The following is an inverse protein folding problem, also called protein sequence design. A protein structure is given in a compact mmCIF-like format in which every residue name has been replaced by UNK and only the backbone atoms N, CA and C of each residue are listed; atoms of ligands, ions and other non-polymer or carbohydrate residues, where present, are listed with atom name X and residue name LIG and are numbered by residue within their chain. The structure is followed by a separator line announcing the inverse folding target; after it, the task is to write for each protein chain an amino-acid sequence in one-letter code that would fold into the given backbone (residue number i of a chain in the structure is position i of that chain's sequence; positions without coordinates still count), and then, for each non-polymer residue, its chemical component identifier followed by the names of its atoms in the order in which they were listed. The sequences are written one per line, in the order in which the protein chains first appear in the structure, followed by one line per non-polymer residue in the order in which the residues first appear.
data_IF_731449831441
#
_entry.id   IF_731449831441
#
_cell.length_a   1.000
_cell.length_b   1.000
_cell.length_c   1.000
_cell.angle_alpha   90.00
_cell.angle_beta   90.00
_cell.angle_gamma   90.00
#
_symmetry.space_group_name_H-M   'P 1'
#
loop_
_entity.id
_entity.type
_entity.pdbx_description
1 polymer ?
#
# COMPACT_ATOMS: atom_id res chain seq x y z
N UNK A 1 4.62 -0.35 7.96
CA UNK A 1 5.71 0.39 7.48
C UNK A 1 5.05 0.23 6.33
N UNK A 2 5.59 1.65 5.72
CA UNK A 2 5.33 2.21 4.47
C UNK A 2 6.87 2.95 3.74
N UNK A 3 7.78 2.18 2.96
CA UNK A 3 8.63 2.77 1.92
C UNK A 3 8.96 2.33 0.85
N UNK A 4 9.15 3.17 -0.35
CA UNK A 4 9.12 3.63 -1.89
C UNK A 4 10.80 2.93 -1.81
N UNK A 5 11.73 2.97 -1.06
CA UNK A 5 13.41 2.89 -1.21
C UNK A 5 14.13 1.65 -0.43
N UNK A 6 14.52 1.33 -0.63
CA UNK A 6 15.69 -0.11 -0.24
C UNK A 6 16.48 0.82 1.51
N UNK A 7 15.97 0.94 2.96
CA UNK A 7 16.56 1.47 4.12
C UNK A 7 16.23 3.00 3.61
N UNK A 8 17.72 3.55 3.90
CA UNK A 8 17.45 4.55 3.51
C UNK A 8 17.85 5.36 2.13
N UNK A 9 17.85 4.60 1.15
CA UNK A 9 18.57 4.85 -0.13
C UNK A 9 18.03 5.57 -1.26
N UNK A 10 17.99 6.73 -1.40
CA UNK A 10 17.06 7.48 -2.31
C UNK A 10 17.01 7.25 -3.76
N UNK A 11 18.22 6.67 -3.65
CA UNK A 11 18.60 5.97 -5.25
C UNK A 11 18.15 4.56 -5.73
N UNK A 12 17.57 3.89 -4.76
CA UNK A 12 17.21 2.59 -4.68
C UNK A 12 15.36 2.38 -4.46
N UNK A 13 15.13 2.77 -5.59
CA UNK A 13 13.37 3.03 -5.44
C UNK A 13 13.18 1.38 -5.69
N UNK A 14 12.23 0.84 -4.87
CA UNK A 14 11.55 0.02 -4.57
C UNK A 14 10.36 -0.30 -6.09
N UNK A 15 10.49 -1.45 -7.07
CA UNK A 15 9.76 -0.81 -8.26
C UNK A 15 8.46 -1.69 -7.71
N UNK A 16 7.28 -1.15 -8.09
CA UNK A 16 5.62 -1.40 -7.65
C UNK A 16 4.97 -2.35 -8.62
N UNK A 17 6.18 -2.77 -9.45
CA UNK A 17 5.56 -3.71 -10.66
C UNK A 17 6.06 -5.31 -9.86
N UNK A 18 7.40 -5.20 -9.53
CA UNK A 18 7.99 -6.66 -8.98
C UNK A 18 7.42 -6.73 -7.60
N UNK A 19 6.97 -5.68 -6.42
CA UNK A 19 6.82 -5.99 -5.29
C UNK A 19 5.48 -4.42 -4.80
N UNK A 20 4.70 -5.09 -4.24
CA UNK A 20 3.50 -3.80 -3.49
C UNK A 20 3.64 -3.75 -1.91
N UNK A 21 3.80 -4.99 -1.28
CA UNK A 21 3.64 -5.30 0.24
C UNK A 21 3.27 -6.56 0.56
N UNK A 22 4.04 -6.61 1.71
CA UNK A 22 4.04 -8.17 2.19
C UNK A 22 3.60 -8.19 4.01
N UNK A 23 2.85 -8.95 4.58
CA UNK A 23 2.49 -9.28 5.80
C UNK A 23 3.51 -10.42 6.42
N UNK A 24 4.58 -9.76 7.18
CA UNK A 24 5.46 -10.97 8.45
C UNK A 24 3.94 -11.08 9.95
N UNK A 25 3.60 -12.33 9.65
CA UNK A 25 2.95 -13.07 10.67
C UNK A 25 3.84 -13.05 11.81
N UNK A 26 4.06 -12.83 13.26
CA UNK A 26 4.54 -13.18 14.46
C UNK A 26 3.77 -12.83 15.57
N UNK A 27 3.70 -14.01 16.47
CA UNK A 27 2.81 -14.02 17.88
C UNK A 27 2.80 -12.84 18.65
N UNK A 28 4.13 -12.12 18.65
CA UNK A 28 4.18 -10.72 19.57
C UNK A 28 4.28 -9.15 18.86
N UNK A 29 4.51 -9.68 17.21
CA UNK A 29 4.76 -8.20 16.74
C UNK A 29 4.78 -8.91 15.01
N UNK A 30 3.37 -8.47 14.50
CA UNK A 30 2.92 -8.59 13.40
C UNK A 30 3.39 -7.32 12.46
N UNK A 31 3.97 -7.38 11.49
CA UNK A 31 3.98 -6.12 10.39
C UNK A 31 3.28 -6.52 9.21
N UNK A 32 3.22 -4.90 8.80
CA UNK A 32 2.57 -4.89 7.33
C UNK A 32 3.63 -4.03 6.94
N UNK A 33 3.85 -4.08 5.39
CA UNK A 33 4.55 -3.76 4.67
C UNK A 33 4.23 -3.56 3.30
N UNK A 34 4.03 -1.83 3.39
CA UNK A 34 3.79 -1.47 2.02
C UNK A 34 4.91 -0.15 1.28
N UNK A 35 4.53 -0.62 -0.08
CA UNK A 35 5.14 -0.51 -1.27
C UNK A 35 4.92 1.92 -1.47
N UNK A 36 5.74 2.45 -0.86
CA UNK A 36 5.62 4.20 -0.78
C UNK A 36 6.13 4.23 -2.08
N UNK A 37 6.47 3.81 -3.10
CA UNK A 37 6.37 4.05 -4.63
C UNK A 37 5.13 4.11 -5.64
N UNK A 38 4.54 3.16 -5.04
CA UNK A 38 3.46 2.82 -5.60
C UNK A 38 1.98 4.25 -5.56
N UNK A 39 0.90 4.14 -6.04
CA UNK A 39 0.13 5.15 -5.99
C UNK A 39 -0.60 5.48 -4.48
N UNK A 40 -1.35 6.29 -3.98
CA UNK A 40 -1.98 6.39 -2.43
C UNK A 40 -3.18 5.33 -2.54
N UNK A 41 -3.81 5.37 -3.63
CA UNK A 41 -5.05 4.27 -3.63
C UNK A 41 -4.53 2.68 -3.69
N UNK A 42 -3.57 2.56 -4.82
CA UNK A 42 -3.08 1.48 -4.45
C UNK A 42 -2.43 0.89 -3.17
N UNK A 43 -1.56 1.96 -2.46
CA UNK A 43 -1.30 1.55 -1.01
C UNK A 43 -2.42 1.22 -0.31
N UNK A 44 -3.18 1.81 -0.25
CA UNK A 44 -4.41 1.66 0.55
C UNK A 44 -4.69 0.43 0.14
N UNK A 45 -5.53 -0.06 -1.13
CA UNK A 45 -5.52 -1.57 -1.49
C UNK A 45 -4.35 -2.42 -0.94
N UNK A 46 -2.81 -2.43 -0.79
CA UNK A 46 -2.66 -3.30 -0.30
C UNK A 46 -2.48 -3.34 1.05
N UNK A 47 -2.30 -2.22 2.08
CA UNK A 47 -2.47 -2.34 3.43
C UNK A 47 -3.89 -3.04 3.73
N UNK A 48 -5.21 -3.06 3.29
CA UNK A 48 -6.08 -3.75 3.73
C UNK A 48 -6.11 -5.57 3.21
N UNK A 49 -5.28 -5.75 1.97
CA UNK A 49 -4.56 -7.03 1.36
C UNK A 49 -3.92 -8.08 2.38
N UNK A 50 -2.96 -7.31 2.95
CA UNK A 50 -2.02 -7.66 3.80
C UNK A 50 -2.76 -7.83 5.22
N UNK A 51 -3.64 -6.80 5.60
CA UNK A 51 -4.30 -7.28 7.06
C UNK A 51 -5.14 -8.16 6.85
N UNK A 52 -5.62 -8.76 5.71
CA UNK A 52 -6.56 -9.98 5.69
C UNK A 52 -5.40 -11.32 5.62
N UNK A 53 -4.47 -11.07 4.99
CA UNK A 53 -2.99 -12.14 5.22
C UNK A 53 -2.89 -12.65 6.21
N UNK A 54 -2.39 -11.39 7.77
CA UNK A 54 -2.52 -11.22 9.15
C UNK A 54 -3.74 -12.10 9.62
N UNK A 55 -4.70 -11.97 9.20
CA UNK A 55 -6.35 -12.64 9.62
C UNK A 55 -6.44 -14.30 9.63
N UNK A 56 -5.50 -14.71 8.03
CA UNK A 56 -5.23 -15.86 8.27
C UNK A 56 -3.90 -16.41 8.56
N UNK A 57 -3.11 -15.42 9.49
CA UNK A 57 -1.83 -16.08 9.87
C UNK A 57 -1.22 -16.32 8.25
N UNK A 58 -1.12 -16.04 7.73
CA UNK A 58 -0.07 -16.21 6.65
C UNK A 58 0.50 -15.22 6.32
N UNK A 59 1.76 -15.42 6.22
CA UNK A 59 3.23 -14.75 5.75
C UNK A 59 3.10 -14.62 4.08
N UNK A 60 2.95 -13.84 3.42
CA UNK A 60 2.43 -13.71 1.83
C UNK A 60 3.16 -12.34 1.04
N UNK A 61 4.36 -12.87 0.20
CA UNK A 61 4.07 -11.83 -0.70
C UNK A 61 3.35 -11.45 -2.08
N UNK A 62 3.09 -10.10 -1.61
CA UNK A 62 1.83 -9.72 -2.62
C UNK A 62 2.31 -9.86 -4.21
N UNK A 63 2.16 -10.80 -4.61
CA UNK A 63 2.59 -10.68 -6.28
C UNK A 63 0.68 -10.29 -7.39
N UNK A 64 1.25 -9.58 -8.42
CA UNK A 64 0.54 -8.82 -9.11
C UNK A 64 -0.41 -9.28 -10.48
N UNK A 65 0.08 -10.56 -10.61
CA UNK A 65 -0.61 -11.01 -11.67
C UNK A 65 -2.04 -11.27 -11.45
N UNK A 66 -2.89 -10.87 -12.38
CA UNK A 66 -4.33 -11.36 -11.81
C UNK A 66 -4.07 -12.82 -12.32
N UNK A 67 -3.67 -13.19 -13.37
CA UNK A 67 -3.71 -14.93 -13.57
C UNK A 67 -2.93 -15.54 -12.82
N UNK A 68 -1.82 -15.39 -11.70
CA UNK A 68 -0.90 -15.56 -11.22
C UNK A 68 -2.38 -15.92 -9.33
N UNK A 69 -3.36 -15.05 -9.31
CA UNK A 69 -4.23 -14.77 -8.39
C UNK A 69 -5.29 -15.47 -8.94
N UNK A 70 -5.77 -15.77 -9.48
CA UNK A 70 -6.72 -16.75 -9.89
C UNK A 70 -6.62 -18.39 -9.83
N UNK A 71 -5.45 -18.62 -9.60
CA UNK A 71 -4.77 -20.01 -9.05
C UNK A 71 -4.68 -20.09 -7.57
N UNK A 72 -4.86 -19.27 -7.09
CA UNK A 72 -4.35 -18.71 -5.24
C UNK A 72 -5.50 -18.53 -4.53
N UNK A 73 -6.26 -19.80 -3.95
CA UNK A 73 -7.29 -19.02 -3.35
C UNK A 73 -7.24 -18.09 -1.86
N UNK A 74 -5.96 -17.79 -1.24
CA UNK A 74 -5.51 -16.94 0.04
C UNK A 74 -5.54 -16.11 -0.65
N UNK A 75 -4.73 -15.50 -1.85
CA UNK A 75 -4.64 -14.58 -2.47
C UNK A 75 -5.98 -13.70 -3.84
N UNK A 76 -7.00 -14.65 -3.46
CA UNK A 76 -8.41 -14.36 -3.78
C UNK A 76 -9.10 -13.74 -2.50
N UNK A 77 -9.01 -14.51 -2.10
CA UNK A 77 -9.82 -13.96 -0.46
C UNK A 77 -9.60 -12.62 0.21
N UNK A 78 -8.10 -12.62 0.18
CA UNK A 78 -7.47 -11.60 0.89
C UNK A 78 -7.72 -10.35 -0.57
N UNK A 79 -7.83 -10.71 -1.59
CA UNK A 79 -8.67 -9.68 -2.80
C UNK A 79 -9.86 -8.99 -2.47
N UNK A 80 -11.00 -10.48 -1.90
CA UNK A 80 -12.06 -10.12 -1.92
C UNK A 80 -12.72 -9.36 -0.78
N UNK A 81 -11.85 -9.21 0.20
CA UNK A 81 -11.78 -9.11 1.53
C UNK A 81 -11.02 -7.24 1.53
N UNK A 82 -10.22 -7.18 1.00
CA UNK A 82 -9.99 -5.59 0.35
C UNK A 82 -10.59 -5.04 -0.46
N UNK A 83 -11.56 -5.72 -1.41
CA UNK A 83 -12.79 -5.16 -2.04
C UNK A 83 -13.57 -4.82 -1.37
N UNK A 84 -14.79 -5.78 -0.71
CA UNK A 84 -15.50 -5.60 -0.03
C UNK A 84 -15.49 -4.57 1.48
N UNK A 85 -13.85 -4.46 2.10
CA UNK A 85 -13.96 -3.39 2.39
C UNK A 85 -13.77 -2.16 2.26
N UNK A 86 -12.97 -1.73 0.89
CA UNK A 86 -13.16 -0.34 0.18
C UNK A 86 -13.87 0.10 -0.55
N UNK A 87 -14.75 -0.84 -0.93
CA UNK A 87 -15.75 -0.81 -1.99
C UNK A 87 -17.05 -1.71 -1.64
N UNK A 88 -17.85 -1.37 -0.38
CA UNK A 88 -18.70 -2.51 -0.44
C UNK A 88 -19.47 -2.41 -1.24
N UNK A 89 -20.41 -4.16 -1.20
CA UNK A 89 -20.83 -4.35 -2.37
C UNK A 89 -22.45 -3.66 -2.90
N UNK A 90 -22.84 -3.48 -1.19
CA UNK A 90 -23.92 -2.60 -1.46
C UNK A 90 -24.23 -1.36 -1.47
N UNK A 91 -23.40 -0.49 -1.26
CA UNK A 91 -23.30 0.58 -2.00
C UNK A 91 -22.97 1.25 -2.83
N UNK A 92 -21.94 0.23 -3.23
CA UNK A 92 -21.57 0.05 -4.99
C UNK A 92 -22.32 -0.18 -5.87
N UNK A 93 -23.75 -1.09 -5.51
CA UNK A 93 -25.05 -1.19 -6.44
C UNK A 93 -25.92 -0.35 -6.17
N UNK A 94 -25.56 1.09 -5.29
CA UNK A 94 -26.60 2.10 -5.15
C UNK A 94 -26.01 2.90 -6.14
N UNK A 95 -24.52 3.33 -6.13
CA UNK A 95 -24.07 3.92 -6.99
C UNK A 95 -23.84 3.90 -8.99
N UNK A 96 -23.55 2.83 -8.62
CA UNK A 96 -23.55 2.15 -10.34
C UNK A 96 -25.21 2.23 -11.00
N UNK A 97 -24.79 2.70 -12.00
CA UNK A 97 -26.44 2.85 -12.80
C UNK A 97 -25.41 2.36 -14.03
N UNK A 98 -26.06 1.29 -14.28
CA UNK A 98 -26.17 -0.21 -15.38
C UNK A 98 -27.12 0.95 -16.36
N UNK A 99 -27.15 1.85 -16.60
CA UNK A 99 -28.25 2.69 -17.75
C UNK A 99 -27.23 3.72 -18.41
N UNK A 100 -26.05 4.34 -17.49
CA UNK A 100 -24.97 5.06 -18.13
C UNK A 100 -24.01 4.59 -18.59
N UNK A 101 -23.22 5.22 -19.34
CA UNK A 101 -21.93 4.43 -20.31
C UNK A 101 -21.13 4.52 -19.02
N UNK A 102 -20.29 3.13 -19.00
CA UNK A 102 -20.06 2.25 -18.07
C UNK A 102 -18.04 2.85 -17.92
N UNK A 103 -17.47 3.59 -19.04
CA UNK A 103 -16.17 4.20 -18.59
C UNK A 103 -16.28 5.80 -18.04
N UNK A 104 -17.81 6.15 -18.81
CA UNK A 104 -17.76 7.38 -17.67
C UNK A 104 -17.88 7.37 -16.00
N UNK A 105 -18.24 6.41 -15.37
CA UNK A 105 -18.18 5.83 -14.76
C UNK A 105 -16.90 5.93 -13.49
N UNK A 106 -16.00 4.94 -14.47
CA UNK A 106 -15.24 4.22 -13.63
C UNK A 106 -14.29 5.43 -12.94
N UNK A 107 -14.40 6.83 -13.15
CA UNK A 107 -13.23 7.77 -12.77
C UNK A 107 -13.80 8.20 -11.29
N UNK A 108 -15.25 8.32 -11.85
CA UNK A 108 -16.01 8.84 -9.85
C UNK A 108 -16.23 8.22 -9.20
N UNK A 109 -16.87 6.66 -9.50
CA UNK A 109 -16.52 6.05 -8.49
C UNK A 109 -15.47 5.51 -7.71
N UNK A 110 -14.32 5.37 -8.81
CA UNK A 110 -12.88 5.25 -8.41
C UNK A 110 -12.46 6.73 -7.37
N UNK A 111 -13.23 7.66 -7.60
CA UNK A 111 -12.84 9.38 -6.57
C UNK A 111 -13.37 9.34 -5.50
N UNK A 112 -14.98 8.52 -5.70
CA UNK A 112 -15.95 8.23 -4.81
C UNK A 112 -15.37 7.36 -3.39
N UNK A 113 -14.82 6.84 -3.57
CA UNK A 113 -14.30 5.12 -3.02
C UNK A 113 -12.68 5.12 -2.64
N UNK A 114 -12.21 6.41 -3.32
CA UNK A 114 -10.79 6.63 -2.98
C UNK A 114 -9.85 5.09 -3.50
N UNK A 115 -9.90 4.18 -4.10
CA UNK A 115 -9.49 3.41 -5.27
C UNK A 115 -9.28 3.85 -6.49
N UNK A 116 -8.48 2.90 -7.25
CA UNK A 116 -8.13 2.69 -8.21
C UNK A 116 -9.15 2.45 -9.53
N UNK A 117 -8.94 2.67 -10.55
CA UNK A 117 -10.18 2.54 -11.89
C UNK A 117 -10.01 1.05 -11.88
N UNK A 118 -8.98 0.15 -11.55
CA UNK A 118 -8.77 -1.11 -11.77
C UNK A 118 -9.81 -1.77 -10.37
N UNK A 119 -9.27 -1.39 -9.27
CA UNK A 119 -10.82 -1.75 -8.23
C UNK A 119 -12.09 -2.24 -8.52
N UNK A 120 -12.60 -0.83 -9.35
CA UNK A 120 -13.52 -0.19 -9.83
C UNK A 120 -14.37 -1.85 -10.71
N UNK A 121 -13.02 -1.32 -11.80
CA UNK A 121 -13.46 -2.92 -12.73
C UNK A 121 -13.92 -3.84 -12.07
N UNK A 122 -12.81 -4.52 -10.98
CA UNK A 122 -13.43 -5.57 -10.46
C UNK A 122 -14.15 -5.86 -9.49
N UNK A 123 -14.79 -4.65 -9.55
CA UNK A 123 -16.35 -4.40 -8.57
C UNK A 123 -17.28 -5.10 -9.48
N UNK A 124 -16.95 -4.12 -10.96
CA UNK A 124 -17.95 -4.26 -11.95
C UNK A 124 -18.06 -5.90 -12.79
N UNK A 125 -17.02 -6.31 -12.36
CA UNK A 125 -16.65 -8.05 -12.61
C UNK A 125 -17.40 -8.77 -11.57
N UNK A 126 -17.57 -8.92 -10.13
CA UNK A 126 -18.15 -9.10 -9.25
C UNK A 126 -19.38 -8.65 -9.76
N UNK A 127 -20.29 -7.74 -9.58
CA UNK A 127 -21.57 -7.61 -9.81
C UNK A 127 -22.19 -8.32 -10.59
N UNK A 128 -21.51 -9.06 -11.89
CA UNK A 128 -21.44 -9.38 -12.97
C UNK A 128 -22.01 -8.87 -14.21
N UNK A 129 -21.45 -7.04 -14.37
CA UNK A 129 -21.71 -6.31 -15.05
C UNK A 129 -20.75 -6.61 -16.05
N UNK A 130 -19.38 -7.35 -16.19
CA UNK A 130 -18.28 -7.30 -16.81
C UNK A 130 -18.52 -9.10 -16.91
N UNK A 131 -18.07 -9.88 -17.96
CA UNK A 131 -17.45 -11.23 -17.77
C UNK A 131 -15.77 -10.73 -17.55
N UNK A 132 -15.21 -12.06 -17.64
CA UNK A 132 -13.66 -11.98 -17.39
C UNK A 132 -13.06 -11.63 -18.72
N UNK A 133 -13.53 -12.07 -19.74
CA UNK A 133 -12.90 -11.26 -20.81
C UNK A 133 -13.08 -9.37 -20.99
N UNK A 134 -14.09 -9.09 -20.97
CA UNK A 134 -14.40 -7.90 -20.60
C UNK A 134 -13.37 -7.01 -19.81
N UNK A 135 -13.69 -7.54 -18.38
CA UNK A 135 -12.59 -7.27 -17.05
C UNK A 135 -11.11 -6.83 -18.18
N UNK A 136 -10.77 -8.25 -18.55
CA UNK A 136 -9.29 -8.11 -19.12
C UNK A 136 -8.73 -6.88 -20.22
N UNK A 137 -10.10 -7.13 -21.47
CA UNK A 137 -10.12 -5.91 -22.28
C UNK A 137 -9.77 -4.55 -21.55
N UNK A 138 -10.78 -4.05 -20.31
CA UNK A 138 -11.13 -2.43 -20.13
C UNK A 138 -9.74 -2.09 -19.22
N UNK A 139 -9.26 -3.74 -18.70
CA UNK A 139 -8.18 -3.07 -17.74
C UNK A 139 -6.81 -2.86 -18.27
N UNK A 140 -6.53 -3.55 -19.46
CA UNK A 140 -5.56 -3.08 -20.59
C UNK A 140 -5.41 -1.63 -20.83
N UNK A 141 -6.96 -1.55 -21.37
CA UNK A 141 -7.26 0.24 -21.62
C UNK A 141 -6.91 1.00 -20.74
N UNK A 142 -7.28 0.85 -19.57
CA UNK A 142 -7.21 2.10 -18.77
C UNK A 142 -5.80 1.87 -18.00
N UNK A 143 -4.85 0.51 -17.95
CA UNK A 143 -3.30 0.70 -18.12
C UNK A 143 -2.54 1.64 -19.08
N UNK A 144 -2.89 1.45 -20.11
CA UNK A 144 -2.54 2.28 -21.03
C UNK A 144 -2.34 3.25 -20.95
N UNK A 145 -4.11 4.28 -20.43
CA UNK A 145 -4.23 5.51 -19.86
C UNK A 145 -3.37 6.04 -18.75
N UNK A 146 -3.20 5.27 -17.87
CA UNK A 146 -2.29 5.73 -16.50
C UNK A 146 -1.06 5.64 -16.88
N UNK A 147 -0.37 4.33 -17.58
CA UNK A 147 0.74 4.79 -17.95
C UNK A 147 1.25 6.36 -18.96
N UNK A 148 0.43 6.22 -20.09
CA UNK A 148 0.33 8.17 -20.63
C UNK A 148 0.51 9.29 -19.23
N UNK A 149 -0.46 9.10 -18.57
CA UNK A 149 -0.32 10.02 -17.34
C UNK A 149 0.47 9.97 -16.53
N UNK A 150 1.57 9.01 -16.13
CA UNK A 150 2.57 8.49 -15.09
C UNK A 150 3.80 9.32 -16.16
N UNK A 151 3.81 9.72 -17.20
CA UNK A 151 5.20 9.69 -18.04
C UNK A 151 4.96 11.16 -17.71
N UNK A 152 4.48 12.06 -17.00
CA UNK A 152 4.43 13.64 -17.27
C UNK A 152 4.44 14.35 -15.81
N UNK A 153 4.82 13.75 -15.00
CA UNK A 153 4.64 13.64 -13.36
C UNK A 153 6.35 13.61 -13.23
N UNK A 154 7.14 14.83 -12.71
CA UNK A 154 8.18 14.54 -12.04
C UNK A 154 8.36 14.75 -10.48
N UNK A 155 9.79 13.86 -9.98
CA UNK A 155 9.52 13.33 -8.54
C UNK A 155 10.60 14.27 -7.96
N UNK A 156 10.01 14.83 -6.62
CA UNK A 156 10.62 15.15 -5.39
C UNK A 156 10.12 14.99 -4.06
N UNK A 157 10.78 15.34 -3.04
CA UNK A 157 10.30 14.83 -1.60
C UNK A 157 11.01 15.10 -0.32
N UNK A 158 10.36 15.30 0.59
CA UNK A 158 11.00 15.58 2.16
C UNK A 158 11.58 14.49 3.33
N UNK A 159 13.31 14.13 3.47
CA UNK A 159 13.29 12.96 4.16
C UNK A 159 12.63 13.57 5.69
N UNK A 160 12.43 14.14 6.06
CA UNK A 160 12.28 14.25 7.72
C UNK A 160 10.27 14.01 7.90
N UNK A 161 10.12 14.43 6.75
CA UNK A 161 8.25 14.06 6.69
C UNK A 161 8.02 12.49 6.45
N UNK A 162 9.50 11.84 5.87
CA UNK A 162 9.00 10.45 5.25
C UNK A 162 9.45 9.84 6.23
N UNK A 163 10.69 9.45 6.75
CA UNK A 163 11.25 8.76 7.58
C UNK A 163 9.85 8.18 9.19
N UNK A 164 9.31 9.07 9.31
CA UNK A 164 8.29 8.53 10.43
C UNK A 164 7.62 7.79 10.16
N UNK A 165 6.87 8.16 8.85
CA UNK A 165 6.39 7.06 7.75
C UNK A 165 6.83 5.76 7.24
N UNK A 166 8.18 5.74 7.22
CA UNK A 166 8.61 4.54 6.84
C UNK A 166 8.74 3.56 8.17
N UNK A 167 9.14 4.33 9.47
CA UNK A 167 9.99 2.97 10.42
C UNK A 167 8.31 2.97 11.10
N UNK A 168 7.69 3.71 11.19
CA UNK A 168 6.12 4.07 12.20
C UNK A 168 6.94 5.27 13.16
N UNK A 169 5.73 6.30 13.24
CA UNK A 169 5.76 7.48 14.49
C UNK A 169 6.08 6.80 15.91
N UNK A 170 4.99 5.59 16.24
CA UNK A 170 5.06 4.90 17.51
C UNK A 170 6.24 3.98 17.71
N UNK A 171 7.20 3.49 17.06
CA UNK A 171 8.24 2.75 16.84
C UNK A 171 9.63 3.52 16.82
N UNK A 172 9.31 4.74 15.89
CA UNK A 172 10.86 5.34 16.12
C UNK A 172 10.46 6.33 17.86
N UNK A 173 9.19 6.52 18.43
CA UNK A 173 9.48 7.45 19.55
C UNK A 173 9.68 6.49 20.77
N UNK A 174 9.29 4.91 20.38
CA UNK A 174 9.62 4.39 21.51
C UNK A 174 11.01 4.13 21.53
N UNK A 175 11.76 3.52 20.64
CA UNK A 175 12.73 3.36 20.33
C UNK A 175 14.07 4.37 20.75
N UNK A 176 13.41 5.89 20.88
CA UNK A 176 14.40 7.30 20.38
C UNK A 176 14.45 7.24 22.37
N UNK A 177 12.91 6.90 22.66
CA UNK A 177 12.64 7.19 23.92
C UNK A 177 13.82 6.43 25.48
N UNK A 178 13.67 4.72 24.40
CA UNK A 178 14.06 3.91 25.11
C UNK A 178 15.63 3.86 25.24
N UNK A 179 16.39 4.62 24.32
CA UNK A 179 17.56 5.27 23.97
C UNK A 179 18.14 5.92 24.94
N UNK A 180 17.34 7.11 24.91
CA UNK A 180 17.42 8.73 25.92
C UNK A 180 17.44 8.63 27.17
N UNK A 181 16.79 6.95 27.21
CA UNK A 181 16.75 6.85 29.10
C UNK A 181 17.90 5.71 29.43
N UNK A 182 18.43 5.37 28.33
CA UNK A 182 19.61 4.46 28.54
C UNK A 182 19.55 2.67 28.76
N UNK A 183 18.23 2.88 28.41
CA UNK A 183 17.37 1.29 28.58
C UNK A 183 18.37 0.45 27.40
N UNK A 184 18.39 1.17 25.92
CA UNK A 184 18.78 0.60 24.82
C UNK A 184 20.17 1.10 24.24
N UNK A 185 21.55 0.65 23.83
CA UNK A 185 22.25 1.54 23.21
C UNK A 185 22.02 1.82 22.10
N UNK A 186 22.83 3.86 22.08
CA UNK A 186 22.35 4.18 20.79
C UNK A 186 23.01 3.56 19.64
N UNK A 187 23.86 2.74 19.67
CA UNK A 187 24.09 2.26 18.17
C UNK A 187 23.17 1.14 17.77
N UNK A 188 22.47 0.74 18.50
CA UNK A 188 21.25 -0.21 18.36
C UNK A 188 19.80 0.30 18.26
N UNK A 189 20.08 1.48 18.73
CA UNK A 189 18.97 2.12 18.15
C UNK A 189 18.58 2.77 16.90
N UNK A 190 20.06 3.55 16.38
CA UNK A 190 20.08 4.22 15.43
C UNK A 190 19.99 2.89 14.41
N UNK A 191 20.77 1.68 14.67
CA UNK A 191 20.61 0.46 13.55
C UNK A 191 19.13 0.45 13.10
N UNK A 192 18.30 0.06 14.07
CA UNK A 192 16.81 -0.31 14.19
C UNK A 192 16.02 0.95 13.97
N UNK A 193 16.59 2.21 13.55
CA UNK A 193 15.70 3.35 12.93
C UNK A 193 16.54 3.44 11.61
N UNK A 194 17.38 2.80 11.06
CA UNK A 194 18.18 2.46 9.80
C UNK A 194 18.72 4.27 9.75
N UNK A 195 19.61 4.55 10.71
CA UNK A 195 20.16 5.53 10.41
C UNK A 195 21.87 5.57 11.08
N UNK A 196 22.75 6.41 10.36
CA UNK A 196 24.10 6.25 10.63
C UNK A 196 24.53 7.29 11.42
N UNK A 197 23.94 8.34 11.71
CA UNK A 197 24.68 9.63 12.00
C UNK A 197 23.61 10.10 13.27
N UNK A 198 24.52 10.46 14.55
CA UNK A 198 23.83 10.49 15.69
C UNK A 198 23.53 11.95 15.65
N UNK A 199 23.54 13.01 14.85
CA UNK A 199 22.56 14.32 14.14
C UNK A 199 21.30 13.75 13.53
N UNK A 200 21.60 12.96 12.62
CA UNK A 200 20.25 12.57 12.08
C UNK A 200 18.84 12.06 13.37
N UNK A 201 19.57 11.22 14.23
CA UNK A 201 18.90 10.82 15.41
C UNK A 201 18.36 12.04 15.78
N UNK A 202 19.32 12.53 16.67
CA UNK A 202 18.82 13.49 17.21
C UNK A 202 17.42 14.59 16.66
N UNK A 203 17.90 15.05 15.83
CA UNK A 203 16.76 16.29 14.86
C UNK A 203 15.30 15.25 14.51
N UNK A 204 15.39 14.18 14.40
CA UNK A 204 14.46 12.96 14.49
C UNK A 204 13.49 12.90 15.86
N UNK A 205 14.28 12.86 16.77
CA UNK A 205 14.12 13.46 18.60
C UNK A 205 13.34 14.44 18.36
N UNK A 206 14.14 15.46 18.06
CA UNK A 206 13.34 16.43 18.47
C UNK A 206 11.98 16.98 17.48
N UNK A 207 11.81 16.55 16.36
CA UNK A 207 10.76 16.24 15.30
C UNK A 207 9.38 15.22 15.58
N UNK A 208 9.69 14.61 16.53
CA UNK A 208 8.71 13.96 17.12
C UNK A 208 7.92 14.24 18.52
N UNK A 209 8.58 15.07 19.03
CA UNK A 209 8.69 15.93 20.33
C UNK A 209 9.04 14.52 21.64
N UNK A 210 9.95 14.21 21.81
CA UNK A 210 10.18 12.93 22.00
C UNK A 210 11.54 13.37 23.72
N UNK A 211 11.79 14.60 23.00
CA UNK A 211 13.02 15.34 23.92
C UNK A 211 11.64 16.88 23.92
#
# INVERSE_FOLDING_TARGET
MISGIVGSNTHRALDPKEFRGFALVDPRAAVVFVNGADSKAAQVFTLVHELAHLWLGETALSDLDPRSVRSNDVERWCNQVAAEFLVPMSEFRERFDRRRDLRGQLRPLAELFRVSTQVILGRLREAGVLSWDQYMAELEVEREAVAAFLADRGGGGNYYNTKPVQVSRRFASAVIASAKEGRTPYTRAMRLLDMKKESTFDGLAEHLGVV
#
